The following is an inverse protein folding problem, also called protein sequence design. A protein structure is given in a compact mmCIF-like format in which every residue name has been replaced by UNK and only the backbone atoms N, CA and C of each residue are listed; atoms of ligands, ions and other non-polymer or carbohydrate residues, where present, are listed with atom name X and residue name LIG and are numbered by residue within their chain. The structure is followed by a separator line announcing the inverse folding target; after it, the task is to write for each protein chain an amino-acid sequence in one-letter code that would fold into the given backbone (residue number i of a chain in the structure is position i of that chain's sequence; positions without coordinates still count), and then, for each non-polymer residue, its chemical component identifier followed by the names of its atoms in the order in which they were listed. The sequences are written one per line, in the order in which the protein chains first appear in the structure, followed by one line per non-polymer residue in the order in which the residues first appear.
data_IF_851769678271
#
_entry.id   IF_851769678271
#
_cell.length_a   1.000
_cell.length_b   1.000
_cell.length_c   1.000
_cell.angle_alpha   90.00
_cell.angle_beta   90.00
_cell.angle_gamma   90.00
#
_symmetry.space_group_name_H-M   'P 1'
#
loop_
_entity.id
_entity.type
_entity.pdbx_description
1 polymer ?
#
# COMPACT_ATOMS: atom_id res chain seq x y z
N UNK A 1 6.58 2.92 27.01
CA UNK A 1 7.31 2.86 25.62
C UNK A 1 6.48 2.18 24.32
N UNK A 2 6.70 2.84 22.82
CA UNK A 2 5.92 2.45 21.85
C UNK A 2 6.45 1.52 21.40
N UNK A 3 6.36 0.11 20.60
CA UNK A 3 7.24 -0.81 20.53
C UNK A 3 7.40 -0.82 19.24
N UNK A 4 8.52 -0.95 18.68
CA UNK A 4 8.77 -0.53 17.08
C UNK A 4 9.07 -1.83 16.52
N UNK A 5 9.22 -3.29 17.09
CA UNK A 5 9.65 -4.07 16.86
C UNK A 5 8.73 -4.56 15.27
N UNK A 6 7.24 -3.89 15.14
CA UNK A 6 6.60 -4.38 14.26
C UNK A 6 6.20 -3.70 12.99
N UNK A 7 7.42 -2.54 12.88
CA UNK A 7 7.54 -1.87 11.55
C UNK A 7 8.39 -2.62 10.83
N UNK A 8 7.89 -3.46 9.53
CA UNK A 8 8.83 -3.47 8.40
C UNK A 8 8.90 -2.46 7.43
N UNK A 9 10.41 -2.85 6.92
CA UNK A 9 10.35 -2.30 5.60
C UNK A 9 10.09 -2.88 4.14
N UNK A 10 9.56 -2.54 3.54
CA UNK A 10 9.07 -3.22 2.18
C UNK A 10 8.66 -2.09 0.98
N UNK A 11 8.79 -2.98 -0.36
CA UNK A 11 8.24 -2.28 -1.26
C UNK A 11 7.48 -2.65 -2.26
N UNK A 12 6.54 -2.18 -2.45
CA UNK A 12 5.38 -2.47 -3.50
C UNK A 12 5.44 -1.87 -5.09
N UNK A 13 5.62 -2.54 -5.82
CA UNK A 13 5.43 -1.28 -7.32
C UNK A 13 6.58 -0.93 -7.42
N UNK A 14 8.24 -0.90 -6.59
CA UNK A 14 8.97 -0.29 -6.32
C UNK A 14 8.98 1.27 -5.88
N UNK A 15 7.75 1.36 -5.03
CA UNK A 15 7.58 2.22 -4.04
C UNK A 15 7.90 1.86 -2.27
N UNK A 16 9.22 2.26 -1.59
CA UNK A 16 9.40 2.01 -0.35
C UNK A 16 8.40 2.34 0.96
N UNK A 17 8.14 1.84 1.41
CA UNK A 17 7.42 1.76 2.57
C UNK A 17 7.47 1.39 3.57
N UNK A 18 7.17 2.01 5.34
CA UNK A 18 7.15 1.41 6.60
C UNK A 18 5.75 0.65 6.47
N UNK A 19 6.11 -0.82 6.70
CA UNK A 19 4.13 -1.75 7.54
C UNK A 19 4.27 -2.10 8.45
N UNK A 20 3.36 -1.96 8.69
CA UNK A 20 3.14 -2.44 10.20
C UNK A 20 1.60 -3.23 10.03
N UNK A 21 1.17 -4.40 10.62
CA UNK A 21 0.31 -5.26 10.57
C UNK A 21 -0.52 -4.82 11.92
N UNK A 22 -1.77 -4.30 11.65
CA UNK A 22 -2.47 -4.17 13.10
C UNK A 22 -3.58 -5.05 12.77
N UNK A 23 -4.03 -5.55 13.91
CA UNK A 23 -5.94 -6.38 13.57
C UNK A 23 -6.06 -6.94 12.44
N UNK A 24 -4.98 -7.54 11.62
CA UNK A 24 -4.90 -8.25 10.46
C UNK A 24 -4.34 -7.66 9.58
N UNK A 25 -4.82 -6.45 9.40
CA UNK A 25 -4.70 -5.23 8.28
C UNK A 25 -3.10 -5.02 8.32
N UNK A 26 -2.79 -5.13 7.12
CA UNK A 26 -1.15 -4.31 6.66
C UNK A 26 -2.19 -2.81 6.79
N UNK A 27 -0.86 -2.17 7.39
CA UNK A 27 -1.13 -0.38 7.58
C UNK A 27 0.35 0.05 7.14
N UNK A 28 0.40 0.96 5.77
CA UNK A 28 1.68 1.38 5.50
C UNK A 28 1.75 2.83 5.36
N UNK A 29 3.34 3.59 5.27
CA UNK A 29 3.17 4.96 5.42
C UNK A 29 4.75 4.70 4.18
N UNK A 30 4.01 6.07 3.39
CA UNK A 30 5.72 5.98 2.03
C UNK A 30 6.65 6.26 2.73
N UNK A 31 8.04 6.13 2.83
CA UNK A 31 9.02 6.41 2.85
C UNK A 31 9.65 7.86 2.39
N UNK A 32 9.27 7.84 0.68
CA UNK A 32 9.34 9.66 0.63
C UNK A 32 8.84 10.78 0.83
N UNK A 33 7.61 10.60 1.04
CA UNK A 33 6.62 12.01 1.51
C UNK A 33 5.73 11.66 3.13
N UNK A 34 5.86 10.25 3.14
CA UNK A 34 5.33 9.93 4.84
C UNK A 34 3.83 9.86 4.16
N UNK A 35 3.83 9.88 3.56
CA UNK A 35 1.89 9.65 2.87
C UNK A 35 1.44 8.20 3.56
N UNK A 36 0.21 8.46 4.49
CA UNK A 36 -0.78 6.83 4.69
C UNK A 36 -1.47 6.62 4.22
N UNK A 37 -1.92 5.09 4.04
CA UNK A 37 -3.06 4.91 3.81
C UNK A 37 -4.47 4.82 4.19
N UNK A 38 -5.25 5.77 3.64
CA UNK A 38 -5.96 6.19 4.91
C UNK A 38 -7.46 5.14 4.66
N UNK A 39 -7.56 4.00 3.47
CA UNK A 39 -8.19 2.91 3.58
C UNK A 39 -7.88 1.52 4.32
N UNK A 40 -6.36 1.73 4.79
CA UNK A 40 -5.94 0.62 5.79
C UNK A 40 -6.14 0.91 7.29
N UNK A 41 -6.22 2.36 7.44
CA UNK A 41 -6.82 3.18 8.67
C UNK A 41 -8.44 2.92 9.36
N UNK A 42 -9.07 2.69 7.99
CA UNK A 42 -10.72 2.61 8.04
C UNK A 42 -11.04 1.13 8.56
N UNK A 43 -9.73 0.09 7.94
CA UNK A 43 -10.17 -1.15 8.16
C UNK A 43 -9.61 -1.59 9.12
N UNK A 44 -8.20 -0.69 9.76
CA UNK A 44 -8.55 -0.87 11.37
C UNK A 44 -9.36 -0.45 12.56
N UNK A 45 -10.40 0.61 12.01
CA UNK A 45 -11.45 1.01 12.58
C UNK A 45 -12.60 0.13 12.50
N UNK A 46 -12.55 -1.22 12.09
CA UNK A 46 -13.76 -2.08 11.89
C UNK A 46 -14.70 -1.82 10.69
N UNK A 47 -14.61 -0.47 10.10
CA UNK A 47 -15.55 -0.15 9.16
C UNK A 47 -15.73 -0.87 7.64
N UNK A 48 -17.04 -1.62 7.55
CA UNK A 48 -17.26 -1.95 6.35
C UNK A 48 -16.88 -1.36 4.93
N UNK A 49 -17.17 -2.77 4.01
CA UNK A 49 -16.66 -1.38 2.72
C UNK A 49 -17.96 -0.27 2.38
N UNK A 50 -19.26 -0.14 2.50
CA UNK A 50 -19.79 0.75 1.73
C UNK A 50 -19.47 2.10 3.10
N UNK A 51 -19.48 1.38 4.11
CA UNK A 51 -18.63 2.93 5.24
C UNK A 51 -17.49 3.35 4.92
N UNK A 52 -16.41 2.50 4.69
CA UNK A 52 -15.16 3.32 3.83
C UNK A 52 -15.47 3.89 2.62
N UNK A 53 -16.07 3.35 1.53
CA UNK A 53 -16.19 4.00 0.59
C UNK A 53 -17.21 5.17 0.85
N UNK A 54 -18.05 5.66 1.61
CA UNK A 54 -18.66 6.80 2.07
C UNK A 54 -18.00 7.66 2.35
N UNK A 55 -17.38 7.52 3.61
CA UNK A 55 -15.91 8.08 4.80
C UNK A 55 -14.91 8.59 3.69
N UNK A 56 -14.41 7.90 2.41
CA UNK A 56 -13.57 8.02 1.73
C UNK A 56 -13.54 9.05 0.68
N UNK A 57 -15.10 8.72 0.41
CA UNK A 57 -15.75 10.02 -0.99
C UNK A 57 -15.80 11.28 -0.36
N UNK A 58 -16.76 11.42 0.71
CA UNK A 58 -17.35 12.86 1.23
C UNK A 58 -16.73 13.32 2.48
N UNK A 59 -15.03 12.74 2.98
CA UNK A 59 -14.47 13.35 3.93
C UNK A 59 -13.39 13.40 3.67
N UNK A 60 -12.42 12.25 2.98
CA UNK A 60 -11.17 12.33 3.29
C UNK A 60 -10.66 12.36 1.54
N UNK A 61 -11.55 12.52 0.55
CA UNK A 61 -10.97 12.75 -0.86
C UNK A 61 -11.20 14.16 -0.79
N UNK A 62 -11.98 15.08 -0.52
CA UNK A 62 -12.55 16.45 -0.47
C UNK A 62 -10.91 17.49 0.09
N UNK A 63 -10.44 16.58 0.34
CA UNK A 63 -8.79 17.32 0.73
C UNK A 63 -7.45 16.82 0.06
N UNK A 64 -6.26 17.11 0.24
CA UNK A 64 -4.76 16.34 -0.35
C UNK A 64 -5.21 14.73 -0.57
N UNK A 65 -5.27 14.22 -1.45
CA UNK A 65 -5.34 12.91 -1.29
C UNK A 65 -4.56 12.41 -2.90
N UNK A 66 -4.17 11.14 -2.89
CA UNK A 66 -3.71 10.74 -4.19
C UNK A 66 -4.63 8.65 -3.98
N UNK A 67 -5.50 8.62 -5.06
CA UNK A 67 -5.98 7.71 -5.62
C UNK A 67 -5.31 6.68 -6.24
N UNK A 68 -4.82 5.16 -5.55
CA UNK A 68 -4.00 4.29 -6.14
C UNK A 68 -4.85 3.27 -6.27
N UNK A 69 -5.24 2.75 -7.47
CA UNK A 69 -5.74 1.47 -8.20
C UNK A 69 -5.10 0.99 -8.76
N UNK A 70 -5.43 -0.81 -9.20
CA UNK A 70 -4.33 -1.25 -9.98
C UNK A 70 -3.03 -1.78 -9.35
N UNK A 71 -2.01 -2.39 -9.71
CA UNK A 71 -1.29 -3.14 -9.33
C UNK A 71 -1.60 -3.90 -7.99
N UNK A 72 -0.36 -4.18 -7.20
CA UNK A 72 -0.50 -5.45 -6.36
C UNK A 72 -1.48 -4.95 -4.86
N UNK A 73 -2.59 -5.44 -4.67
CA UNK A 73 -3.86 -5.28 -3.81
C UNK A 73 -3.47 -5.03 -2.43
N UNK A 74 -2.48 -4.83 -1.87
CA UNK A 74 -2.32 -5.10 -0.74
C UNK A 74 -1.70 -3.15 -0.15
N UNK A 75 -1.12 -2.92 -1.30
CA UNK A 75 -0.82 -1.34 -1.74
C UNK A 75 -1.59 -0.39 -2.03
N UNK A 76 -3.04 -0.71 -2.72
CA UNK A 76 -4.03 -0.17 -3.02
C UNK A 76 -4.72 0.67 -2.26
N UNK A 77 -5.43 1.57 -2.40
CA UNK A 77 -6.78 2.54 -1.49
C UNK A 77 -6.19 4.11 -1.76
N UNK A 78 -6.76 5.08 -0.96
CA UNK A 78 -6.70 6.28 -0.83
C UNK A 78 -5.34 6.43 0.28
N UNK A 79 -4.43 7.42 -0.38
CA UNK A 79 -3.16 8.43 0.13
C UNK A 79 -3.61 9.49 0.52
N UNK A 80 -2.89 9.53 1.85
CA UNK A 80 -2.98 10.75 2.67
C UNK A 80 -1.83 11.30 2.97
N UNK A 81 -1.48 12.65 3.07
CA UNK A 81 -0.19 13.35 3.59
C UNK A 81 -0.46 12.74 5.15
N UNK A 82 0.38 12.79 6.28
CA UNK A 82 0.99 12.04 6.97
C UNK A 82 0.34 12.94 8.17
N UNK A 83 -0.48 14.04 8.49
CA UNK A 83 -0.97 14.76 9.27
C UNK A 83 -2.83 14.13 8.82
N UNK A 84 -2.98 14.72 8.08
CA UNK A 84 -4.42 13.94 7.44
C UNK A 84 -4.56 12.54 7.90
N UNK A 85 -3.68 11.85 7.75
CA UNK A 85 -4.05 10.11 8.11
C UNK A 85 -4.18 10.04 9.48
N UNK A 86 -3.28 10.69 9.99
CA UNK A 86 -3.06 10.96 11.69
C UNK A 86 -4.31 11.33 12.72
N UNK A 87 -4.82 12.51 11.69
CA UNK A 87 -6.13 13.22 12.30
C UNK A 87 -7.29 11.78 11.90
N UNK A 88 -7.33 11.69 10.60
CA UNK A 88 -8.29 10.62 10.66
C UNK A 88 -8.10 8.97 12.05
N UNK A 89 -7.06 8.78 12.07
CA UNK A 89 -6.56 7.54 12.85
C UNK A 89 -7.47 7.87 14.77
N UNK A 90 -7.42 9.88 14.70
CA UNK A 90 -7.03 9.85 16.16
C UNK A 90 -8.68 10.23 15.94
N UNK A 91 -9.44 10.20 14.79
CA UNK A 91 -10.60 10.72 14.74
C UNK A 91 -11.87 9.40 15.02
N UNK A 92 -11.07 8.16 14.55
CA UNK A 92 -12.04 7.00 14.46
C UNK A 92 -11.41 5.96 16.06
N UNK A 93 -10.46 6.69 16.59
CA UNK A 93 -10.13 6.17 18.19
C UNK A 93 -9.09 5.18 17.50
N UNK A 94 -8.37 4.73 16.65
CA UNK A 94 -7.26 4.12 16.01
C UNK A 94 -5.74 4.69 16.35
N UNK A 95 -5.47 5.62 16.83
CA UNK A 95 -4.32 6.50 17.00
C UNK A 95 -3.78 5.56 17.54
N UNK A 96 -3.88 5.16 19.16
CA UNK A 96 -3.36 4.33 19.84
C UNK A 96 -2.80 3.21 19.22
N UNK A 97 -3.80 2.57 18.72
CA UNK A 97 -2.87 1.10 18.31
C UNK A 97 -2.01 1.18 16.71
N UNK A 98 -2.36 2.36 16.01
CA UNK A 98 -1.20 2.61 15.24
C UNK A 98 -0.32 3.45 15.62
N UNK A 99 0.13 3.66 16.87
CA UNK A 99 1.24 4.59 17.45
C UNK A 99 2.07 4.12 16.93
N UNK A 100 2.57 2.56 16.87
CA UNK A 100 4.19 2.60 16.20
C UNK A 100 4.38 2.60 14.58
N UNK A 101 3.30 2.90 13.97
CA UNK A 101 3.50 3.48 12.37
C UNK A 101 3.51 5.07 12.61
N UNK A 102 3.10 6.28 13.46
CA UNK A 102 2.70 6.87 13.37
C UNK A 102 3.88 7.59 13.77
N UNK A 103 4.52 7.22 15.22
CA UNK A 103 5.32 7.36 15.87
C UNK A 103 6.93 7.01 15.38
N UNK A 104 6.81 6.07 14.64
CA UNK A 104 8.01 6.22 14.12
C UNK A 104 8.93 6.98 13.50
N UNK A 105 9.92 7.41 13.80
CA UNK A 105 11.13 8.18 13.22
C UNK A 105 12.26 7.29 13.18
N UNK A 106 12.82 7.03 11.92
CA UNK A 106 13.89 6.74 11.50
C UNK A 106 15.00 7.04 12.12
N UNK A 107 15.24 5.93 12.84
CA UNK A 107 17.03 6.27 13.80
C UNK A 107 18.11 6.01 12.46
N UNK A 108 18.89 6.22 12.55
CA UNK A 108 20.19 6.35 12.10
C UNK A 108 20.24 4.43 11.88
N UNK A 109 19.90 4.17 12.95
CA UNK A 109 20.34 1.96 12.78
C UNK A 109 19.42 1.34 11.96
N UNK A 110 19.80 0.51 10.52
CA UNK A 110 18.97 0.06 9.78
C UNK A 110 17.96 -0.99 10.58
N UNK A 111 16.97 -1.41 10.53
CA UNK A 111 16.08 -2.52 10.85
C UNK A 111 16.36 -4.17 10.11
N UNK A 112 15.94 -4.50 10.81
CA UNK A 112 16.65 -6.38 10.19
C UNK A 112 15.75 -6.56 8.80
N UNK A 113 16.19 -7.28 8.15
CA UNK A 113 15.76 -7.74 6.65
C UNK A 113 14.24 -8.83 7.59
N UNK A 114 13.26 -8.08 6.14
CA UNK A 114 11.99 -8.92 6.23
C UNK A 114 12.25 -10.59 6.16
N UNK A 115 11.26 -11.49 6.80
CA UNK A 115 11.73 -12.82 7.04
C UNK A 115 11.31 -13.23 5.05
N UNK A 116 12.47 -13.63 4.39
CA UNK A 116 12.70 -14.08 2.83
C UNK A 116 11.18 -14.74 2.85
N UNK A 117 10.20 -14.19 2.04
CA UNK A 117 9.18 -14.81 0.90
C UNK A 117 10.19 -15.47 -0.17
N UNK A 118 10.34 -17.12 -0.14
CA UNK A 118 10.37 -17.71 -1.34
C UNK A 118 9.76 -17.31 -2.56
N UNK A 119 10.45 -16.26 -3.20
CA UNK A 119 9.81 -16.43 -4.81
C UNK A 119 10.38 -17.85 -5.08
N UNK A 120 9.11 -18.33 -6.03
CA UNK A 120 9.62 -19.31 -6.56
C UNK A 120 9.74 -18.68 -7.81
N UNK A 121 11.15 -18.83 -8.33
CA UNK A 121 11.15 -18.59 -9.90
C UNK A 121 10.57 -19.44 -10.77
N UNK A 122 9.46 -19.19 -11.63
CA UNK A 122 9.10 -19.81 -12.67
C UNK A 122 10.29 -19.19 -13.90
N UNK A 123 11.21 -20.26 -14.11
CA UNK A 123 12.20 -20.65 -14.93
C UNK A 123 11.34 -20.31 -16.49
N UNK A 124 11.73 -19.17 -17.36
CA UNK A 124 10.82 -18.98 -18.73
C UNK A 124 11.81 -19.79 -19.50
N UNK A 125 11.52 -20.95 -19.62
CA UNK A 125 12.66 -21.86 -20.82
C UNK A 125 12.13 -20.90 -22.30
N UNK A 126 13.22 -20.71 -23.03
CA UNK A 126 13.11 -19.69 -24.34
C UNK A 126 12.52 -21.13 -25.09
N UNK A 127 11.48 -20.74 -26.22
CA UNK A 127 10.93 -21.94 -26.80
C UNK A 127 11.49 -20.67 -28.48
N UNK A 128 12.58 -21.02 -29.92
CA UNK A 128 12.64 -20.75 -30.53
C UNK A 128 11.69 -21.17 -31.23
N UNK A 129 10.66 -20.22 -32.06
CA UNK A 129 9.58 -20.64 -32.86
C UNK A 129 8.98 -19.57 -33.57
N UNK A 130 9.66 -18.83 -34.50
CA UNK A 130 9.11 -18.18 -35.89
C UNK A 130 9.89 -18.35 -37.05
N UNK A 131 9.17 -19.50 -38.07
CA UNK A 131 9.19 -19.29 -39.40
C UNK A 131 8.37 -18.75 -40.00
N UNK A 132 8.48 -17.95 -41.02
CA UNK A 132 7.38 -17.24 -42.17
C UNK A 132 6.30 -17.77 -42.25
N UNK A 133 5.12 -16.89 -42.35
CA UNK A 133 4.33 -16.10 -43.69
C UNK A 133 3.34 -15.26 -43.74
N UNK A 134 2.97 -14.40 -44.63
CA UNK A 134 2.33 -12.80 -44.40
C UNK A 134 1.30 -12.79 -44.47
N UNK A 135 0.64 -12.23 -43.74
CA UNK A 135 -0.95 -11.50 -44.10
C UNK A 135 -1.18 -10.63 -45.44
N UNK A 136 -2.29 -11.18 -46.30
CA UNK A 136 -2.50 -10.50 -47.50
C UNK A 136 -3.43 -9.33 -47.06
N UNK A 137 -3.47 -8.11 -47.95
CA UNK A 137 -4.15 -6.98 -47.58
C UNK A 137 -5.17 -7.28 -48.69
N UNK A 138 -6.40 -7.17 -48.20
CA UNK A 138 -7.53 -6.77 -49.03
C UNK A 138 -8.70 -6.37 -48.87
N UNK A 139 -8.61 -4.86 -48.90
CA UNK A 139 -10.18 -4.19 -49.14
C UNK A 139 -10.32 -3.83 -50.06
N UNK A 140 -11.85 -4.47 -50.56
CA UNK A 140 -12.58 -3.41 -51.62
C UNK A 140 -14.13 -3.15 -51.39
N UNK A 141 -15.10 -2.68 -51.61
CA UNK A 141 -16.42 -2.68 -51.49
C UNK A 141 -16.55 -3.86 -52.81
#
# INVERSE_FOLDING_TARGET
MVDFSQIFKATYSGVPVYEMLCKGVAVMRRRSDSYLNATQILKVADFDKPQRTRILEREVQTGQHEKVQGGYGKYQGTWVPFERGKALAELYEVDDVLAPILQFVKGDESPPLAPKHHHHHHHHHHHPYYQQHPYHISSKQ
#
